data_IF_448020330134
#
_entry.id   IF_448020330134
#
_cell.length_a   1.000
_cell.length_b   1.000
_cell.length_c   1.000
_cell.angle_alpha   90.00
_cell.angle_beta   90.00
_cell.angle_gamma   90.00
#
_symmetry.space_group_name_H-M   'P 1'
#
loop_
_entity.id
_entity.type
_entity.pdbx_description
1 polymer ?
#
# COMPACT_ATOMS: atom_id res chain seq x y z
N UNK A 1 -21.53 18.72 -9.86
CA UNK A 1 -19.86 19.34 -9.95
C UNK A 1 -19.48 20.22 -11.17
N UNK A 2 -20.19 19.75 -12.80
CA UNK A 2 -19.54 20.83 -13.63
C UNK A 2 -20.26 22.56 -13.13
N UNK A 3 -21.31 22.83 -12.44
CA UNK A 3 -21.62 24.28 -12.22
C UNK A 3 -21.24 24.38 -10.91
N UNK A 4 -20.34 23.74 -9.96
CA UNK A 4 -19.82 23.95 -8.84
C UNK A 4 -18.66 24.79 -8.73
N UNK A 5 -17.48 23.87 -9.80
CA UNK A 5 -16.22 23.82 -9.89
C UNK A 5 -15.43 24.17 -11.12
N UNK A 6 -15.96 24.24 -11.82
CA UNK A 6 -15.86 24.89 -13.23
C UNK A 6 -16.04 25.91 -13.77
N UNK A 7 -16.64 26.61 -12.74
CA UNK A 7 -17.13 27.75 -12.85
C UNK A 7 -15.58 28.86 -11.95
N UNK A 8 -14.79 27.77 -11.31
CA UNK A 8 -13.72 28.55 -10.93
C UNK A 8 -12.61 28.10 -11.13
N UNK A 9 -12.48 27.16 -12.11
CA UNK A 9 -11.25 26.19 -12.38
C UNK A 9 -10.20 27.65 -13.12
N UNK A 10 -10.34 28.69 -13.50
CA UNK A 10 -9.36 29.60 -13.66
C UNK A 10 -9.16 29.88 -12.33
N UNK A 11 -9.67 30.49 -10.72
CA UNK A 11 -9.24 30.80 -9.81
C UNK A 11 -8.17 29.73 -9.54
N UNK A 12 -8.36 27.97 -9.49
CA UNK A 12 -7.43 26.91 -9.09
C UNK A 12 -6.20 27.06 -9.87
N UNK A 13 -6.36 27.16 -11.10
CA UNK A 13 -5.41 27.31 -12.34
C UNK A 13 -4.61 28.49 -11.79
N UNK A 14 -5.04 29.60 -11.23
CA UNK A 14 -3.68 31.08 -10.92
C UNK A 14 -3.70 30.78 -9.30
N UNK A 15 -4.27 30.05 -8.43
CA UNK A 15 -3.69 29.71 -7.09
C UNK A 15 -2.54 28.81 -7.84
N UNK A 16 -2.52 27.77 -8.16
CA UNK A 16 -1.39 26.93 -8.82
C UNK A 16 0.04 27.89 -9.44
N UNK A 17 -0.36 28.31 -10.44
CA UNK A 17 1.02 29.40 -11.06
C UNK A 17 1.45 30.23 -10.15
N UNK A 18 0.52 30.67 -9.50
CA UNK A 18 1.47 31.96 -8.27
C UNK A 18 2.11 31.32 -7.77
N UNK A 19 1.72 30.21 -6.73
CA UNK A 19 2.31 29.18 -5.64
C UNK A 19 3.55 28.49 -6.32
N UNK A 20 3.62 28.04 -7.76
CA UNK A 20 4.71 27.33 -8.41
C UNK A 20 5.64 27.96 -8.96
N UNK A 21 5.38 29.61 -9.22
CA UNK A 21 6.26 30.79 -9.22
C UNK A 21 6.79 31.05 -8.22
N UNK A 22 6.54 31.13 -6.84
CA UNK A 22 6.73 31.46 -5.42
C UNK A 22 7.60 30.60 -5.03
N UNK A 23 7.62 29.28 -5.19
CA UNK A 23 8.28 28.04 -4.62
C UNK A 23 9.27 28.14 -5.60
N UNK A 24 9.12 28.30 -6.97
CA UNK A 24 10.81 27.98 -7.97
C UNK A 24 11.30 29.73 -7.74
N UNK A 25 11.03 30.56 -7.17
CA UNK A 25 12.35 31.35 -6.77
C UNK A 25 12.45 30.85 -5.56
N UNK A 26 12.06 30.60 -4.48
CA UNK A 26 12.43 30.36 -3.25
C UNK A 26 13.64 28.78 -3.81
N UNK A 27 13.43 28.05 -4.25
CA UNK A 27 14.03 26.83 -4.74
C UNK A 27 15.67 27.37 -4.88
N UNK A 28 15.24 28.13 -6.13
CA UNK A 28 16.55 28.46 -7.39
C UNK A 28 17.43 29.75 -6.35
N UNK A 29 16.89 30.38 -4.86
CA UNK A 29 17.77 31.02 -4.40
C UNK A 29 18.45 30.30 -3.47
N UNK A 30 17.48 28.78 -2.84
CA UNK A 30 18.15 27.78 -1.50
C UNK A 30 19.34 27.54 -2.66
N UNK A 31 19.12 26.97 -3.60
CA UNK A 31 20.01 26.12 -3.97
C UNK A 31 21.28 26.63 -4.79
N UNK A 32 21.39 28.19 -5.37
CA UNK A 32 22.34 28.93 -5.75
C UNK A 32 22.99 29.35 -4.22
N UNK A 33 22.33 29.56 -3.07
CA UNK A 33 23.28 30.14 -2.27
C UNK A 33 23.57 29.00 -1.30
N UNK A 34 23.26 27.46 -1.14
CA UNK A 34 23.79 26.36 -0.53
C UNK A 34 24.82 25.97 -0.90
N UNK A 35 24.60 25.02 -2.30
CA UNK A 35 24.90 23.99 -3.24
C UNK A 35 26.01 24.25 -4.28
N UNK A 36 25.55 25.64 -4.85
CA UNK A 36 25.98 26.14 -6.27
C UNK A 36 25.95 27.58 -6.02
N UNK A 37 26.83 27.87 -4.67
CA UNK A 37 27.62 28.92 -4.61
C UNK A 37 28.57 29.64 -5.91
N UNK A 38 27.92 30.75 -6.30
CA UNK A 38 28.76 31.67 -7.42
C UNK A 38 30.17 31.46 -7.04
N UNK A 39 31.61 30.91 -7.71
CA UNK A 39 32.90 31.56 -7.10
C UNK A 39 33.28 33.01 -7.39
N UNK A 40 32.68 33.65 -6.64
CA UNK A 40 33.39 34.89 -7.38
C UNK A 40 35.03 34.85 -6.85
N UNK A 41 35.59 35.26 -8.29
CA UNK A 41 37.21 34.97 -7.87
C UNK A 41 37.39 35.57 -6.39
N UNK A 42 38.09 35.24 -5.66
CA UNK A 42 38.70 35.61 -4.39
C UNK A 42 40.27 35.94 -4.90
N UNK A 43 40.11 37.21 -5.50
CA UNK A 43 41.59 38.61 -5.55
C UNK A 43 42.33 37.51 -4.76
N UNK A 44 42.93 37.17 -4.80
CA UNK A 44 44.56 36.29 -4.14
C UNK A 44 45.18 37.85 -4.05
N UNK A 45 45.02 37.75 -2.69
CA UNK A 45 46.58 38.79 -1.96
C UNK A 45 47.51 39.23 -2.72
N UNK A 46 47.95 40.12 -3.48
CA UNK A 46 49.35 40.18 -3.96
C UNK A 46 50.20 39.83 -2.63
N UNK A 47 50.93 38.82 -2.62
CA UNK A 47 51.71 38.69 -1.60
C UNK A 47 52.59 39.73 -1.62
N UNK A 48 52.79 40.64 -0.16
CA UNK A 48 53.71 40.94 -0.02
C UNK A 48 54.67 40.51 0.04
N UNK A 49 56.13 41.66 -0.28
CA UNK A 49 57.68 41.02 -0.07
C UNK A 49 57.88 40.74 1.00
N UNK A 50 57.40 41.21 2.45
CA UNK A 50 58.06 41.29 4.02
C UNK A 50 57.17 39.76 4.43
N UNK A 51 56.09 39.49 3.75
CA UNK A 51 55.82 37.93 3.79
C UNK A 51 56.34 36.79 3.41
N UNK A 52 57.39 36.85 2.49
CA UNK A 52 58.68 35.96 2.19
C UNK A 52 59.77 35.64 3.18
N UNK A 53 59.91 36.63 3.87
CA UNK A 53 61.20 36.39 4.73
C UNK A 53 60.75 35.49 6.40
N UNK A 54 59.50 35.47 6.76
CA UNK A 54 58.75 35.14 7.37
C UNK A 54 58.20 33.78 7.21
N UNK A 55 59.13 32.15 7.37
CA UNK A 55 58.30 30.93 6.86
C UNK A 55 56.84 30.52 7.63
N UNK A 56 55.80 31.43 7.95
CA UNK A 56 54.69 30.68 8.43
C UNK A 56 54.31 28.86 9.03
N UNK A 57 54.37 29.10 9.94
CA UNK A 57 54.70 27.58 10.35
C UNK A 57 53.35 26.76 9.94
N UNK A 58 53.87 25.33 9.41
CA UNK A 58 53.14 24.90 8.81
C UNK A 58 51.92 23.98 9.44
N UNK A 59 50.54 24.83 10.07
CA UNK A 59 49.39 24.48 10.09
C UNK A 59 49.51 22.90 10.36
N UNK A 60 48.88 22.11 10.13
CA UNK A 60 48.15 20.92 9.96
C UNK A 60 47.31 20.86 8.52
N UNK A 61 47.39 20.83 7.59
CA UNK A 61 46.06 20.31 6.38
C UNK A 61 45.10 20.21 7.51
N UNK A 62 44.46 21.08 7.17
CA UNK A 62 42.75 21.27 7.73
C UNK A 62 42.17 19.80 6.48
N UNK A 63 41.80 19.04 6.80
CA UNK A 63 40.98 18.18 5.48
C UNK A 63 39.76 18.87 4.82
N UNK A 64 40.57 18.92 3.49
CA UNK A 64 40.15 19.60 2.80
C UNK A 64 38.34 18.58 2.56
N UNK A 65 37.08 19.01 3.23
CA UNK A 65 36.09 18.23 3.12
C UNK A 65 35.83 18.51 1.45
N UNK A 66 35.58 16.95 0.85
CA UNK A 66 35.20 16.86 -0.90
C UNK A 66 33.85 17.14 -1.00
N UNK A 67 33.75 18.08 -2.06
CA UNK A 67 32.50 18.34 -3.08
C UNK A 67 31.01 17.36 -2.53
N UNK A 68 31.69 16.17 -2.21
CA UNK A 68 30.52 15.09 -1.87
C UNK A 68 30.09 15.46 -0.76
N UNK A 69 31.10 15.03 0.41
CA UNK A 69 30.93 15.08 2.01
C UNK A 69 30.16 16.46 2.31
N UNK A 70 30.58 17.92 1.19
CA UNK A 70 29.79 19.03 1.81
C UNK A 70 28.67 19.09 1.21
N UNK A 71 28.10 18.58 0.18
CA UNK A 71 26.85 18.76 -0.61
C UNK A 71 26.08 17.61 0.17
N UNK A 72 26.54 16.51 1.19
CA UNK A 72 25.74 15.06 2.30
C UNK A 72 25.09 16.56 3.47
N UNK A 73 26.45 17.12 3.96
CA UNK A 73 26.21 17.97 4.74
C UNK A 73 25.05 18.75 5.10
N UNK A 74 24.70 19.35 3.66
CA UNK A 74 24.24 20.84 3.52
C UNK A 74 22.58 20.31 3.24
N UNK A 75 22.92 18.93 2.35
CA UNK A 75 21.19 18.28 2.34
C UNK A 75 21.01 17.90 3.71
N UNK A 76 21.83 17.45 4.87
CA UNK A 76 21.25 16.55 6.21
C UNK A 76 20.65 18.15 6.64
N UNK A 77 21.53 18.91 6.66
CA UNK A 77 21.43 20.72 7.44
C UNK A 77 19.94 21.26 6.86
N UNK A 78 19.22 21.02 5.86
CA UNK A 78 18.18 21.21 5.33
C UNK A 78 16.74 20.05 6.03
N UNK A 79 17.25 19.34 6.72
CA UNK A 79 16.06 18.41 7.58
C UNK A 79 16.17 19.22 8.94
N UNK A 80 16.93 20.13 9.55
CA UNK A 80 16.84 20.79 10.79
C UNK A 80 16.17 21.81 10.56
N UNK A 81 16.62 22.43 9.49
CA UNK A 81 15.72 24.26 8.86
C UNK A 81 14.32 23.43 9.17
N UNK A 82 13.80 22.67 8.30
CA UNK A 82 12.86 22.41 7.86
C UNK A 82 11.56 22.23 9.62
N UNK A 83 12.03 21.04 9.82
CA UNK A 83 11.66 21.13 11.20
C UNK A 83 11.42 22.39 12.04
N UNK A 84 12.30 23.40 11.87
CA UNK A 84 12.57 24.26 13.12
C UNK A 84 11.81 25.43 12.15
N UNK A 85 10.94 25.63 11.23
CA UNK A 85 10.39 26.26 10.27
C UNK A 85 8.62 26.72 10.82
N UNK A 86 8.35 28.07 10.95
CA UNK A 86 7.32 28.17 11.63
C UNK A 86 6.19 28.18 10.52
N UNK A 87 6.70 28.95 9.57
CA UNK A 87 5.65 29.22 8.05
C UNK A 87 5.75 27.30 7.58
N UNK A 88 4.53 27.01 7.10
CA UNK A 88 4.47 25.95 6.54
C UNK A 88 4.71 25.65 5.26
N UNK A 89 4.83 26.64 4.37
CA UNK A 89 5.47 26.92 2.90
C UNK A 89 7.35 26.26 3.15
N UNK A 90 7.79 27.45 3.98
CA UNK A 90 9.49 27.24 4.37
C UNK A 90 9.71 25.63 4.68
N UNK A 91 8.52 25.07 5.79
CA UNK A 91 8.97 23.71 6.19
C UNK A 91 8.93 22.99 5.05
N UNK A 92 7.70 23.09 3.79
CA UNK A 92 7.67 22.31 3.37
C UNK A 92 8.68 22.53 1.99
N UNK A 93 9.30 24.03 1.55
CA UNK A 93 10.51 24.18 1.02
C UNK A 93 11.67 22.69 1.34
N UNK A 94 12.41 23.11 2.34
CA UNK A 94 13.62 22.50 3.06
C UNK A 94 13.07 20.85 3.35
N UNK A 95 11.54 20.42 3.57
CA UNK A 95 11.76 19.04 3.33
C UNK A 95 11.50 18.58 2.06
N UNK A 96 11.48 19.25 0.75
CA UNK A 96 11.42 18.63 -0.08
C UNK A 96 12.89 18.73 -0.35
N UNK A 97 13.72 20.01 -0.14
CA UNK A 97 15.15 19.64 -0.73
C UNK A 97 15.76 18.45 0.19
N UNK A 98 15.92 18.42 1.12
CA UNK A 98 15.87 17.46 2.00
C UNK A 98 15.71 15.98 0.57
N UNK A 99 14.51 15.68 0.79
CA UNK A 99 13.86 14.14 0.21
C UNK A 99 14.29 14.08 -1.14
N UNK A 100 14.26 15.32 -1.73
CA UNK A 100 14.73 15.33 -3.85
C UNK A 100 16.11 14.61 -3.76
N UNK A 101 17.06 15.85 -3.12
CA UNK A 101 18.31 15.81 -3.08
C UNK A 101 18.85 14.59 -2.37
N UNK A 102 18.45 14.14 -1.45
CA UNK A 102 19.04 12.62 -0.44
C UNK A 102 18.61 11.65 -1.34
N UNK A 103 17.57 11.52 -2.37
CA UNK A 103 16.88 10.15 -3.05
C UNK A 103 17.72 10.59 -4.34
N UNK A 104 18.07 11.72 -5.13
CA UNK A 104 19.20 11.71 -5.79
C UNK A 104 20.16 11.27 -5.78
N UNK A 105 21.22 11.44 -4.45
CA UNK A 105 22.77 11.27 -3.95
C UNK A 105 22.37 9.89 -3.61
N UNK A 106 21.64 9.28 -2.78
CA UNK A 106 21.11 7.93 -2.27
C UNK A 106 21.39 7.03 -3.04
N UNK A 107 20.92 7.35 -4.60
CA UNK A 107 20.92 6.45 -5.59
C UNK A 107 21.73 6.62 -6.25
N UNK A 108 22.55 7.80 -6.72
CA UNK A 108 23.61 7.72 -7.82
C UNK A 108 24.91 7.96 -6.86
N UNK A 109 25.08 8.51 -6.02
CA UNK A 109 26.36 8.69 -5.24
C UNK A 109 26.28 10.26 -5.61
N UNK A 110 25.96 10.65 -6.58
CA UNK A 110 26.14 12.08 -6.63
C UNK A 110 25.08 12.91 -6.83
N UNK A 111 25.00 14.69 -6.98
CA UNK A 111 23.78 15.11 -7.49
C UNK A 111 23.60 16.06 -8.48
N UNK A 112 24.78 16.14 -9.30
CA UNK A 112 24.80 16.36 -10.77
C UNK A 112 25.05 18.65 -10.69
N UNK A 113 25.19 18.82 -11.67
CA UNK A 113 25.44 20.27 -11.92
C UNK A 113 24.11 20.83 -12.67
N UNK A 114 23.02 19.77 -12.89
CA UNK A 114 21.77 21.12 -13.78
C UNK A 114 20.90 21.29 -12.19
N UNK A 115 21.33 22.65 -12.14
CA UNK A 115 20.13 23.47 -11.14
C UNK A 115 18.91 23.47 -11.47
N UNK A 116 18.74 23.97 -13.30
CA UNK A 116 17.12 23.74 -13.56
C UNK A 116 16.35 22.58 -13.35
N UNK A 117 16.82 21.06 -13.55
CA UNK A 117 15.82 20.81 -13.53
C UNK A 117 15.90 20.14 -11.56
N UNK A 118 16.65 19.81 -11.03
CA UNK A 118 16.62 19.85 -9.44
C UNK A 118 15.73 21.65 -9.47
N UNK A 119 15.86 22.21 -8.97
CA UNK A 119 14.73 23.25 -9.36
C UNK A 119 12.55 22.92 -9.54
N UNK A 120 12.96 21.99 -10.48
CA UNK A 120 11.92 21.87 -11.02
C UNK A 120 11.42 20.64 -10.03
N UNK A 121 12.46 19.32 -9.69
CA UNK A 121 11.98 17.98 -9.71
C UNK A 121 11.64 18.92 -8.02
N UNK A 122 12.48 19.86 -7.48
CA UNK A 122 11.62 19.92 -5.67
C UNK A 122 10.37 20.92 -6.08
N UNK A 123 10.30 21.94 -7.06
CA UNK A 123 9.37 23.14 -7.21
C UNK A 123 7.62 22.05 -7.46
N UNK A 124 7.94 21.32 -8.46
CA UNK A 124 6.91 19.60 -8.48
C UNK A 124 6.36 18.95 -7.04
N UNK A 125 7.52 18.52 -6.34
CA UNK A 125 7.50 18.22 -5.02
C UNK A 125 6.52 18.71 -4.36
N UNK A 126 7.25 20.39 -3.83
CA UNK A 126 6.12 20.83 -2.73
C UNK A 126 4.85 20.83 -3.51
N UNK A 127 4.84 21.59 -4.93
CA UNK A 127 3.42 21.78 -5.36
C UNK A 127 2.30 20.38 -5.25
N UNK A 128 2.90 19.73 -5.45
CA UNK A 128 2.14 17.78 -4.95
C UNK A 128 1.68 17.86 -4.16
N UNK A 129 2.16 18.52 -2.82
CA UNK A 129 2.34 18.25 -1.37
C UNK A 129 1.40 19.23 -0.87
N UNK A 130 2.50 20.39 -0.38
CA UNK A 130 1.80 21.33 -0.06
C UNK A 130 0.56 22.36 -0.76
N UNK A 131 0.57 22.44 -2.10
CA UNK A 131 0.35 23.00 -3.10
C UNK A 131 -1.50 21.80 -3.32
N UNK A 132 -1.38 20.84 -2.88
CA UNK A 132 -2.78 20.33 -3.13
C UNK A 132 -3.28 20.00 -1.92
N UNK A 133 -2.63 20.81 -0.57
CA UNK A 133 -3.57 21.13 0.45
C UNK A 133 -4.19 22.48 0.67
N UNK A 134 -3.46 23.65 0.06
CA UNK A 134 -3.85 24.56 -0.34
C UNK A 134 -4.83 24.54 -1.47
N UNK A 135 -4.75 24.48 -2.51
CA UNK A 135 -5.81 24.27 -3.19
C UNK A 135 -6.98 23.25 -2.84
N UNK A 136 -6.76 22.36 -2.09
CA UNK A 136 -7.72 21.87 -1.23
C UNK A 136 -8.57 22.39 -0.12
N UNK A 137 -8.31 23.51 0.04
CA UNK A 137 -8.95 24.31 1.07
C UNK A 137 -9.48 25.13 0.90
N UNK A 138 -9.04 25.61 -0.80
CA UNK A 138 -10.32 26.94 -1.74
C UNK A 138 -11.91 25.66 -2.25
N UNK A 139 -11.28 24.59 -2.92
CA UNK A 139 -12.39 23.35 -3.24
C UNK A 139 -13.11 23.02 -2.15
N UNK A 140 -12.74 22.61 -0.79
CA UNK A 140 -13.62 22.29 0.52
C UNK A 140 -14.64 23.25 0.97
N UNK A 141 -14.43 24.55 0.20
CA UNK A 141 -15.41 25.83 0.20
C UNK A 141 -16.57 25.65 -0.73
N UNK A 142 -16.17 25.25 -1.65
CA UNK A 142 -17.11 24.97 -2.82
C UNK A 142 -17.98 23.61 -3.02
N UNK A 143 -17.23 22.86 -2.37
CA UNK A 143 -17.97 21.02 -1.98
C UNK A 143 -18.62 21.64 -1.23
N UNK A 144 -18.19 22.27 -0.24
CA UNK A 144 -19.24 21.91 0.83
C UNK A 144 -20.64 22.59 0.49
N UNK A 145 -20.51 23.81 -0.36
CA UNK A 145 -21.87 24.59 -0.98
C UNK A 145 -22.46 23.68 -1.10
N UNK A 146 -21.95 22.92 -2.51
CA UNK A 146 -22.55 21.71 -3.02
C UNK A 146 -23.35 20.74 -2.45
N UNK A 147 -22.20 20.38 -1.21
CA UNK A 147 -23.72 19.21 -0.33
C UNK A 147 -24.48 20.12 0.43
N UNK A 148 -25.10 21.10 0.59
CA UNK A 148 -26.20 21.93 1.25
C UNK A 148 -26.80 22.08 0.25
N UNK A 149 -26.48 22.24 -0.99
CA UNK A 149 -27.58 22.83 -2.41
C UNK A 149 -28.04 21.24 -2.46
N UNK A 150 -27.15 20.42 -2.77
CA UNK A 150 -27.70 19.17 -2.98
C UNK A 150 -27.86 18.18 -2.00
N UNK A 151 -28.34 18.74 -0.99
CA UNK A 151 -28.80 17.75 0.04
C UNK A 151 -28.40 16.60 0.77
N UNK A 152 -26.77 16.56 0.13
CA UNK A 152 -25.75 15.51 0.32
C UNK A 152 -25.71 15.51 1.91
N UNK A 153 -25.39 14.24 2.21
CA UNK A 153 -25.34 14.13 3.90
C UNK A 153 -23.75 13.36 3.72
N UNK A 154 -22.84 14.43 4.66
CA UNK A 154 -20.97 14.36 5.32
C UNK A 154 -20.99 12.97 6.12
N UNK A 155 -20.37 11.96 5.52
CA UNK A 155 -19.48 11.08 6.32
C UNK A 155 -19.20 11.05 7.78
N UNK A 156 -19.30 11.12 8.80
CA UNK A 156 -19.48 11.21 10.53
C UNK A 156 -18.21 10.96 10.47
N UNK A 157 -17.48 11.42 11.75
CA UNK A 157 -16.44 10.64 12.55
C UNK A 157 -17.70 9.86 13.39
N UNK A 158 -16.64 8.55 12.81
CA UNK A 158 -17.13 7.32 14.05
C UNK A 158 -16.43 7.30 15.78
N UNK A 159 -17.25 7.01 16.51
CA UNK A 159 -16.77 6.97 17.84
C UNK A 159 -15.61 5.79 17.90
N UNK A 160 -16.19 4.85 17.60
CA UNK A 160 -15.26 3.94 17.22
C UNK A 160 -15.28 2.88 15.71
N UNK A 161 -13.98 3.88 14.68
CA UNK A 161 -13.98 3.92 13.42
C UNK A 161 -13.65 2.43 13.48
N UNK A 162 -14.23 2.06 12.46
CA UNK A 162 -14.43 0.59 11.57
C UNK A 162 -13.55 0.65 10.23
N UNK A 163 -12.38 -0.14 9.89
CA UNK A 163 -11.70 -0.47 8.58
C UNK A 163 -12.11 -1.22 8.46
N UNK A 164 -12.74 -1.51 6.98
CA UNK A 164 -13.16 -3.29 6.44
C UNK A 164 -12.03 -2.90 4.94
N UNK A 165 -11.20 -4.09 5.07
CA UNK A 165 -9.96 -4.23 3.80
C UNK A 165 -10.19 -5.52 2.90
N UNK A 166 -10.46 -5.20 1.78
CA UNK A 166 -10.09 -6.60 0.58
C UNK A 166 -9.39 -6.81 -0.16
N UNK A 167 -8.90 -7.42 0.36
CA UNK A 167 -7.45 -8.27 -0.34
C UNK A 167 -7.28 -9.15 -1.31
N UNK A 168 -6.70 -8.98 -2.54
CA UNK A 168 -7.22 -10.30 -3.59
C UNK A 168 -6.22 -9.36 -4.47
N UNK A 169 -5.86 -10.31 -5.36
CA UNK A 169 -5.29 -9.91 -7.17
C UNK A 169 -6.38 -9.29 -7.63
N UNK A 170 -6.02 -8.89 -8.77
CA UNK A 170 -6.72 -8.26 -9.81
C UNK A 170 -7.66 -9.18 -9.87
N UNK A 171 -9.02 -9.30 -10.45
CA UNK A 171 -10.13 -9.96 -10.97
C UNK A 171 -10.27 -11.20 -9.78
N UNK A 172 -10.03 -11.15 -8.68
CA UNK A 172 -10.20 -11.72 -7.49
C UNK A 172 -11.63 -11.97 -6.58
N UNK A 173 -12.37 -11.53 -7.81
CA UNK A 173 -14.03 -11.34 -7.07
C UNK A 173 -14.53 -10.51 -5.91
N UNK A 174 -13.46 -9.31 -5.51
CA UNK A 174 -13.79 -8.56 -4.71
C UNK A 174 -14.34 -7.55 -4.50
N UNK A 175 -15.13 -6.99 -6.01
CA UNK A 175 -16.06 -6.30 -6.12
C UNK A 175 -17.43 -7.05 -5.99
N UNK A 176 -17.45 -8.59 -6.11
CA UNK A 176 -18.47 -9.75 -6.04
C UNK A 176 -18.97 -9.82 -4.36
N UNK A 177 -18.13 -9.62 -4.04
CA UNK A 177 -18.10 -9.05 -2.69
C UNK A 177 -18.73 -7.87 -1.87
N UNK A 178 -18.95 -7.01 -2.40
CA UNK A 178 -19.54 -6.28 -2.20
C UNK A 178 -21.06 -6.19 -1.79
N UNK A 179 -21.79 -6.89 -2.06
CA UNK A 179 -23.10 -7.14 -1.02
C UNK A 179 -22.54 -7.57 0.02
N UNK A 180 -22.26 -8.37 0.56
CA UNK A 180 -21.63 -9.17 1.71
C UNK A 180 -20.99 -8.09 2.83
N UNK A 181 -20.26 -7.04 2.04
CA UNK A 181 -19.84 -6.02 2.70
C UNK A 181 -20.88 -5.21 3.45
N UNK A 182 -22.21 -4.99 2.53
CA UNK A 182 -23.25 -4.20 3.20
C UNK A 182 -23.93 -4.84 4.20
N UNK A 183 -24.03 -5.96 3.53
CA UNK A 183 -24.94 -7.03 5.06
C UNK A 183 -23.79 -7.22 6.30
N UNK A 184 -22.71 -6.95 6.59
CA UNK A 184 -21.75 -7.02 7.31
C UNK A 184 -21.70 -5.55 8.07
N UNK A 185 -21.39 -4.76 7.15
CA UNK A 185 -21.26 -3.11 7.63
C UNK A 185 -23.00 -3.32 8.66
N UNK A 186 -24.00 -3.89 7.73
CA UNK A 186 -25.51 -3.44 8.77
C UNK A 186 -25.22 -4.51 9.87
N UNK A 187 -24.59 -5.20 9.90
CA UNK A 187 -24.56 -5.95 11.05
C UNK A 187 -23.72 -5.39 12.24
N UNK A 188 -22.87 -5.21 11.96
CA UNK A 188 -21.74 -3.97 12.84
C UNK A 188 -22.74 -2.22 13.19
N UNK A 189 -24.12 -2.18 12.67
CA UNK A 189 -24.88 -0.80 13.01
C UNK A 189 -24.73 0.03 12.16
N UNK A 190 -23.78 0.36 11.24
CA UNK A 190 -23.22 1.19 10.99
C UNK A 190 -24.29 1.22 9.45
N UNK A 191 -25.08 2.47 9.26
CA UNK A 191 -25.86 3.08 8.34
C UNK A 191 -25.13 2.48 6.86
N UNK A 192 -25.78 2.85 5.67
CA UNK A 192 -25.72 2.55 4.45
C UNK A 192 -24.73 4.15 3.73
N UNK A 193 -25.06 5.24 4.14
CA UNK A 193 -23.84 6.09 4.18
C UNK A 193 -23.00 6.72 5.22
N UNK A 194 -23.37 5.65 6.51
CA UNK A 194 -22.26 5.72 7.50
C UNK A 194 -20.87 5.43 7.36
N UNK A 195 -20.49 4.67 5.74
CA UNK A 195 -18.71 4.76 6.15
C UNK A 195 -18.59 5.61 4.46
N UNK A 196 -17.19 5.73 4.33
CA UNK A 196 -16.65 6.04 3.23
C UNK A 196 -15.87 4.85 2.16
N UNK A 197 -16.14 4.99 1.48
CA UNK A 197 -15.65 4.03 0.16
C UNK A 197 -14.00 4.63 -0.38
N UNK A 198 -13.14 3.87 -0.42
CA UNK A 198 -11.93 3.96 -0.56
C UNK A 198 -11.04 3.19 -1.95
N UNK A 199 -11.24 3.61 -3.09
CA UNK A 199 -11.30 3.05 -4.45
C UNK A 199 -10.98 4.11 -5.13
N UNK A 200 -9.52 4.15 -5.64
CA UNK A 200 -8.65 5.04 -6.47
C UNK A 200 -8.81 4.50 -7.82
N UNK A 201 -9.29 3.54 -8.54
CA UNK A 201 -9.20 2.82 -9.73
C UNK A 201 -11.02 3.38 -10.18
N UNK A 202 -11.58 4.76 -9.37
CA UNK A 202 -12.39 5.35 -9.58
C UNK A 202 -11.93 6.05 -10.75
N UNK A 203 -11.27 7.00 -10.32
CA UNK A 203 -10.02 8.31 -10.94
C UNK A 203 -9.91 7.74 -12.22
N UNK A 204 -9.72 6.68 -12.66
CA UNK A 204 -9.31 6.49 -14.02
C UNK A 204 -9.85 7.07 -15.20
N UNK A 205 -11.13 6.83 -14.70
CA UNK A 205 -12.65 7.37 -16.25
C UNK A 205 -12.07 8.72 -15.81
N UNK A 206 -11.83 9.26 -14.97
CA UNK A 206 -11.92 10.78 -14.96
C UNK A 206 -10.75 11.75 -15.64
N UNK A 207 -9.45 10.94 -15.68
CA UNK A 207 -7.93 10.71 -16.37
C UNK A 207 -8.22 10.84 -17.43
N UNK A 208 -8.54 10.13 -18.42
CA UNK A 208 -8.45 10.16 -19.86
C UNK A 208 -10.21 10.18 -20.99
N UNK A 209 -9.95 10.91 -21.40
CA UNK A 209 -10.96 10.72 -22.65
C UNK A 209 -10.74 9.09 -23.20
N UNK A 210 -11.65 8.13 -22.63
CA UNK A 210 -11.91 6.91 -23.63
C UNK A 210 -12.03 6.75 -24.71
N UNK A 211 -13.00 7.94 -24.70
CA UNK A 211 -13.57 8.02 -26.38
C UNK A 211 -12.79 8.05 -27.34
N UNK A 212 -11.48 8.98 -27.33
CA UNK A 212 -10.72 9.64 -28.12
C UNK A 212 -9.77 8.77 -28.06
N UNK A 213 -9.77 7.36 -27.78
CA UNK A 213 -8.64 6.25 -27.96
C UNK A 213 -8.88 5.64 -28.49
N UNK A 214 -9.88 5.28 -29.48
CA UNK A 214 -10.35 4.42 -30.55
C UNK A 214 -9.89 3.08 -30.38
N UNK A 215 -8.54 2.31 -31.44
CA UNK A 215 -8.45 1.00 -31.09
C UNK A 215 -7.73 0.55 -29.92
N UNK A 216 -7.21 1.78 -29.50
CA UNK A 216 -6.27 2.02 -27.91
C UNK A 216 -6.68 1.42 -26.92
N UNK A 217 -8.36 2.00 -26.82
CA UNK A 217 -8.94 1.93 -25.70
C UNK A 217 -8.13 0.63 -24.35
N UNK A 218 -7.95 -0.58 -24.91
CA UNK A 218 -7.89 -1.64 -24.11
C UNK A 218 -6.03 -0.78 -23.19
N UNK A 219 -4.99 -0.60 -23.67
CA UNK A 219 -4.24 0.26 -23.42
C UNK A 219 -4.52 1.20 -22.01
N UNK A 220 -6.10 1.94 -22.21
CA UNK A 220 -5.85 3.43 -21.01
C UNK A 220 -5.62 3.30 -19.64
N UNK A 221 -5.88 1.70 -18.88
CA UNK A 221 -5.22 1.43 -17.38
C UNK A 221 -3.58 1.42 -17.39
N UNK A 222 -2.74 1.29 -18.11
CA UNK A 222 -1.82 1.54 -18.12
C UNK A 222 -1.38 2.65 -18.34
N UNK A 223 -1.96 3.96 -19.30
CA UNK A 223 -1.66 5.23 -19.43
C UNK A 223 -2.26 6.53 -18.01
N UNK A 224 -2.92 5.61 -16.93
CA UNK A 224 -3.54 6.10 -15.64
C UNK A 224 -2.23 6.01 -14.63
N UNK A 225 -1.46 5.32 -14.43
CA UNK A 225 -0.92 4.72 -13.23
C UNK A 225 -0.34 5.04 -12.33
N UNK A 226 0.49 6.09 -13.14
CA UNK A 226 1.23 7.21 -12.11
C UNK A 226 0.31 8.52 -11.81
N UNK A 227 -0.80 8.61 -12.06
CA UNK A 227 -1.47 9.79 -11.75
C UNK A 227 -2.65 9.10 -10.54
N UNK A 228 -2.48 7.46 -10.66
CA UNK A 228 -3.92 6.92 -9.92
C UNK A 228 -2.84 7.03 -8.52
N UNK A 229 -1.48 6.90 -8.67
CA UNK A 229 -0.50 6.82 -7.33
C UNK A 229 -0.70 7.55 -6.78
N UNK A 230 -0.02 8.97 -7.35
CA UNK A 230 -0.18 10.25 -6.71
C UNK A 230 -1.64 10.82 -6.36
N UNK A 231 -3.08 10.32 -6.53
CA UNK A 231 -4.65 10.50 -6.16
C UNK A 231 -4.26 9.28 -4.84
N UNK A 232 -4.08 8.27 -5.32
CA UNK A 232 -3.98 7.66 -3.54
C UNK A 232 -3.23 8.17 -2.55
N UNK A 233 -2.29 8.60 -2.94
CA UNK A 233 -1.40 9.28 -1.92
C UNK A 233 -1.98 10.27 -1.38
N UNK A 234 -2.21 11.62 -1.89
CA UNK A 234 -3.20 12.46 -1.44
C UNK A 234 -4.18 12.28 -0.65
N UNK A 235 -4.77 11.34 -1.29
CA UNK A 235 -6.19 10.96 -0.23
C UNK A 235 -5.45 10.18 1.07
N UNK A 236 -4.65 9.55 0.60
CA UNK A 236 -4.16 9.28 2.34
C UNK A 236 -3.77 10.41 3.48
N UNK A 237 -3.19 11.01 2.44
CA UNK A 237 -2.55 12.14 3.12
C UNK A 237 -3.66 12.77 3.63
N UNK A 238 -5.04 13.30 2.99
CA UNK A 238 -6.14 14.32 3.40
C UNK A 238 -6.64 13.42 4.62
N UNK A 239 -6.93 12.14 4.34
CA UNK A 239 -7.82 10.96 5.80
C UNK A 239 -6.97 11.26 7.16
N UNK A 240 -5.61 11.00 6.87
CA UNK A 240 -4.31 11.12 8.06
C UNK A 240 -5.15 12.61 8.67
N UNK A 241 -4.58 13.70 7.59
CA UNK A 241 -4.50 14.98 8.27
C UNK A 241 -6.17 15.66 8.94
N UNK A 242 -6.91 15.02 8.45
CA UNK A 242 -8.64 14.99 9.45
C UNK A 242 -8.29 14.13 10.05
N UNK A 243 -7.82 12.66 10.40
CA UNK A 243 -8.02 11.87 11.60
C UNK A 243 -6.86 12.53 12.58
N UNK A 244 -5.92 13.14 12.46
CA UNK A 244 -5.46 14.03 13.38
C UNK A 244 -5.91 15.24 13.81
N UNK A 245 -6.36 15.50 13.53
CA UNK A 245 -7.58 16.94 14.12
C UNK A 245 -8.28 16.41 14.86
N UNK A 246 -9.21 15.17 14.26
CA UNK A 246 -10.66 14.80 14.90
C UNK A 246 -9.91 13.59 15.78
N UNK A 247 -8.97 13.78 16.05
CA UNK A 247 -8.47 12.14 16.98
C UNK A 247 -9.36 10.74 16.70
N UNK A 248 -9.91 10.93 15.36
CA UNK A 248 -10.56 9.79 14.92
C UNK A 248 -11.22 9.72 13.24
N UNK A 249 -11.53 8.57 12.87
CA UNK A 249 -11.97 8.51 11.56
C UNK A 249 -13.09 8.39 11.20
N UNK A 250 -13.97 8.12 10.21
CA UNK A 250 -15.30 7.93 9.86
C UNK A 250 -15.32 5.96 9.63
N UNK A 251 -16.22 5.53 9.47
CA UNK A 251 -15.82 3.97 9.28
C UNK A 251 -15.46 4.41 7.80
N UNK A 252 -14.22 3.32 7.18
CA UNK A 252 -14.30 2.98 6.00
C UNK A 252 -13.83 1.81 5.44
N UNK A 253 -14.25 1.96 4.37
CA UNK A 253 -14.47 0.90 3.26
C UNK A 253 -12.88 0.44 2.08
N UNK A 254 -11.87 -0.16 2.29
CA UNK A 254 -11.03 -0.25 1.48
C UNK A 254 -10.69 -0.73 0.57
N UNK A 255 -11.38 -1.06 -1.07
CA UNK A 255 -11.05 -1.31 -2.03
C UNK A 255 -9.94 -1.10 -2.99
N UNK A 256 -9.06 -1.43 -2.64
CA UNK A 256 -7.65 -0.67 -3.43
C UNK A 256 -6.46 -1.84 -3.10
N UNK A 257 -5.95 -2.34 -4.34
CA UNK A 257 -4.78 -2.95 -4.46
C UNK A 257 -4.04 -1.72 -4.80
N UNK A 258 -3.12 -2.17 -3.93
CA UNK A 258 -1.48 -0.89 -3.68
C UNK A 258 -0.25 -2.31 -3.77
N UNK A 259 0.68 -1.34 -5.21
CA UNK A 259 1.23 -2.26 -5.54
C UNK A 259 2.40 -2.53 -4.05
N UNK A 260 2.39 -1.21 -3.04
CA UNK A 260 3.07 -1.33 -2.23
C UNK A 260 2.67 -1.97 -0.71
N UNK A 261 1.33 -1.95 -1.30
CA UNK A 261 0.57 -2.33 -0.07
C UNK A 261 1.72 -3.88 0.52
N UNK A 262 2.36 -4.64 -0.50
CA UNK A 262 2.81 -6.24 -0.40
C UNK A 262 4.60 -6.00 -0.68
N UNK A 263 4.84 -4.90 -0.90
CA UNK A 263 6.44 -4.58 -0.84
C UNK A 263 6.55 -4.77 0.61
N UNK A 264 7.93 -5.61 0.39
CA UNK A 264 8.20 -5.96 2.06
C UNK A 264 8.98 -4.69 2.92
N UNK A 265 9.51 -4.09 2.52
CA UNK A 265 10.42 -2.91 2.68
C UNK A 265 9.61 -2.05 2.83
N UNK A 266 8.51 -1.60 2.72
CA UNK A 266 7.70 -0.39 2.99
C UNK A 266 6.60 -0.75 4.23
N UNK A 267 5.70 -2.36 4.21
CA UNK A 267 5.08 -2.57 5.18
C UNK A 267 5.08 -2.15 5.89
N UNK A 268 6.25 -2.21 6.67
CA UNK A 268 6.61 -1.44 8.25
C UNK A 268 6.06 -0.39 8.74
N UNK A 269 6.87 0.44 7.58
CA UNK A 269 6.56 1.86 7.53
C UNK A 269 5.06 3.06 7.13
N UNK A 270 4.01 1.71 6.49
CA UNK A 270 3.05 2.48 5.42
C UNK A 270 2.53 2.41 6.75
N UNK A 271 1.73 0.77 7.19
CA UNK A 271 0.59 1.30 7.85
C UNK A 271 0.51 1.61 9.01
N UNK A 272 1.47 1.94 10.11
CA UNK A 272 1.35 2.69 11.39
C UNK A 272 1.84 4.05 11.70
N UNK A 273 2.12 5.01 10.12
CA UNK A 273 1.34 6.36 10.36
C UNK A 273 0.58 6.47 8.83
N UNK A 274 -0.33 5.25 8.91
CA UNK A 274 -1.47 5.87 8.41
C UNK A 274 -2.74 5.86 9.12
N UNK A 275 -3.64 6.44 8.67
CA UNK A 275 -5.10 6.61 9.36
C UNK A 275 -5.51 5.27 9.90
N UNK A 276 -4.73 4.09 9.85
CA UNK A 276 -5.38 2.68 10.71
C UNK A 276 -4.94 2.85 12.22
N UNK A 277 -4.25 3.44 12.44
CA UNK A 277 -3.82 4.17 13.97
C UNK A 277 -5.20 4.65 15.19
N UNK A 278 -5.94 5.54 14.18
CA UNK A 278 -7.36 6.49 14.61
C UNK A 278 -8.53 4.71 14.34
N UNK A 279 -8.39 3.54 14.16
CA UNK A 279 -9.35 2.65 13.94
C UNK A 279 -9.49 1.92 15.18
N UNK A 280 -10.69 1.69 15.69
CA UNK A 280 -10.60 0.76 16.67
C UNK A 280 -10.34 -0.58 16.21
N UNK A 281 -11.58 -0.92 15.24
CA UNK A 281 -11.87 -2.22 14.81
C UNK A 281 -11.40 -2.26 13.45
N UNK A 282 -10.21 -3.46 13.18
CA UNK A 282 -10.00 -3.72 11.47
C UNK A 282 -10.95 -5.23 10.89
N UNK A 283 -11.54 -5.40 9.99
CA UNK A 283 -11.57 -6.49 9.18
C UNK A 283 -10.63 -6.19 7.90
N UNK A 284 -10.10 -7.49 7.63
CA UNK A 284 -9.92 -7.92 6.62
C UNK A 284 -9.70 -9.16 6.21
N UNK A 285 -10.04 -9.21 4.72
CA UNK A 285 -10.96 -9.94 4.19
C UNK A 285 -9.46 -10.39 3.05
N UNK A 286 -9.21 -11.37 2.95
CA UNK A 286 -7.99 -12.08 1.86
C UNK A 286 -8.69 -13.54 1.03
N UNK A 287 -9.19 -12.67 -0.11
CA UNK A 287 -9.64 -13.40 -1.69
C UNK A 287 -8.59 -14.40 -2.41
N UNK A 288 -8.72 -15.32 -1.83
CA UNK A 288 -7.49 -16.61 -2.46
C UNK A 288 -8.55 -16.92 -4.20
N UNK A 289 -7.70 -16.78 -5.00
CA UNK A 289 -8.27 -17.11 -6.36
C UNK A 289 -7.29 -17.73 -7.11
N UNK A 290 -7.81 -19.25 -8.31
CA UNK A 290 -6.58 -19.50 -8.56
C UNK A 290 -6.01 -18.64 -9.72
N UNK A 291 -4.29 -18.47 -10.01
CA UNK A 291 -4.09 -17.30 -11.20
C UNK A 291 -4.70 -17.18 -12.34
N UNK A 292 -5.12 -18.70 -12.84
CA UNK A 292 -5.61 -19.06 -14.01
C UNK A 292 -7.05 -18.27 -14.75
N UNK A 293 -7.63 -18.55 -13.46
CA UNK A 293 -9.11 -17.74 -13.42
C UNK A 293 -8.70 -16.46 -12.52
N UNK A 294 -7.84 -15.95 -12.89
CA UNK A 294 -7.69 -14.41 -12.39
C UNK A 294 -7.24 -13.67 -13.86
N UNK A 295 -7.01 -14.48 -14.84
CA UNK A 295 -6.75 -14.27 -16.28
C UNK A 295 -7.96 -14.09 -17.20
N UNK A 296 -8.73 -15.19 -16.55
CA UNK A 296 -10.31 -15.37 -17.61
C UNK A 296 -11.17 -14.75 -17.33
N UNK A 297 -11.23 -14.19 -15.61
CA UNK A 297 -12.10 -12.96 -15.06
C UNK A 297 -11.58 -11.78 -15.76
N UNK A 298 -10.52 -11.37 -15.81
CA UNK A 298 -9.88 -10.06 -15.87
C UNK A 298 -10.03 -10.53 -17.46
N UNK A 299 -10.30 -10.81 -18.26
CA UNK A 299 -10.77 -10.72 -19.97
C UNK A 299 -12.05 -11.02 -19.75
N UNK A 300 -13.30 -11.25 -19.40
CA UNK A 300 -14.38 -11.03 -19.18
C UNK A 300 -14.97 -9.93 -18.82
N UNK A 301 -14.13 -9.24 -17.94
CA UNK A 301 -14.31 -8.00 -17.57
C UNK A 301 -13.89 -7.03 -18.34
N UNK A 302 -12.91 -6.94 -18.72
CA UNK A 302 -12.45 -6.50 -19.96
C UNK A 302 -13.46 -6.06 -21.52
N UNK A 303 -14.00 -7.26 -21.34
CA UNK A 303 -15.00 -7.09 -22.36
C UNK A 303 -16.61 -6.35 -21.82
N UNK A 304 -16.45 -6.20 -20.73
CA UNK A 304 -18.17 -5.75 -20.21
C UNK A 304 -17.62 -4.41 -20.01
N UNK A 305 -16.74 -4.06 -19.10
CA UNK A 305 -16.21 -2.60 -18.64
C UNK A 305 -15.03 -1.82 -19.16
N UNK A 306 -14.06 -2.28 -20.63
CA UNK A 306 -13.61 -1.72 -21.20
C UNK A 306 -11.83 -1.68 -20.32
N UNK A 307 -11.84 -2.79 -19.32
CA UNK A 307 -10.69 -2.16 -18.28
C UNK A 307 -10.04 -4.13 -19.00
N UNK A 308 -8.62 -3.05 -19.75
CA UNK A 308 -7.96 -4.76 -20.16
C UNK A 308 -6.71 -4.64 -19.01
N UNK A 309 -6.05 -5.47 -18.55
CA UNK A 309 -4.57 -5.95 -18.87
C UNK A 309 -4.11 -6.98 -19.35
N UNK A 310 -2.65 -7.35 -19.83
CA UNK A 310 -1.64 -7.94 -19.86
C UNK A 310 -1.87 -9.17 -18.80
N UNK A 311 -1.81 -10.53 -19.88
CA UNK A 311 -1.84 -12.15 -19.17
C UNK A 311 -0.47 -11.57 -17.82
N UNK A 312 0.68 -11.26 -18.07
CA UNK A 312 1.84 -11.17 -17.50
C UNK A 312 1.41 -10.25 -16.31
N UNK A 313 0.64 -8.82 -16.38
CA UNK A 313 -0.17 -8.40 -15.39
C UNK A 313 -0.87 -9.09 -14.24
N UNK A 314 -1.93 -9.78 -14.75
CA UNK A 314 -2.58 -10.72 -13.81
C UNK A 314 -2.05 -11.67 -12.87
N UNK A 315 -1.12 -12.94 -13.37
CA UNK A 315 0.00 -13.28 -12.65
C UNK A 315 1.02 -12.59 -12.17
N UNK A 316 1.35 -11.79 -12.87
CA UNK A 316 2.18 -10.36 -11.43
C UNK A 316 1.57 -10.32 -10.40
N UNK A 317 0.75 -9.73 -10.30
CA UNK A 317 -0.54 -9.70 -9.47
C UNK A 317 -0.98 -10.51 -8.73
N UNK A 318 -0.65 -11.75 -8.94
CA UNK A 318 -1.17 -13.05 -8.20
C UNK A 318 0.12 -12.97 -7.16
N UNK A 319 1.62 -13.71 -7.87
CA UNK A 319 2.91 -13.06 -6.74
C UNK A 319 2.17 -12.30 -6.14
N UNK A 320 2.73 -11.20 -6.50
CA UNK A 320 2.55 -10.13 -5.27
C UNK A 320 1.78 -9.90 -4.63
N UNK A 321 0.18 -10.82 -4.36
CA UNK A 321 -0.66 -10.52 -3.50
C UNK A 321 -0.38 -11.62 -2.70
N UNK A 322 -0.14 -12.79 -3.26
CA UNK A 322 0.43 -14.50 -2.19
C UNK A 322 1.84 -13.97 -1.78
N UNK A 323 2.53 -13.68 -2.15
CA UNK A 323 3.74 -13.19 -1.44
C UNK A 323 3.64 -12.41 -0.08
N UNK A 324 2.63 -11.20 -0.31
CA UNK A 324 2.00 -10.43 0.69
C UNK A 324 1.11 -10.31 1.69
N UNK A 325 0.10 -11.45 1.49
CA UNK A 325 -0.86 -11.53 2.72
C UNK A 325 -0.50 -12.15 3.94
N UNK A 326 0.46 -13.45 3.74
CA UNK A 326 1.05 -13.60 5.29
C UNK A 326 2.09 -12.66 5.60
N UNK A 327 2.84 -11.92 5.19
CA UNK A 327 3.20 -10.50 5.91
C UNK A 327 2.54 -9.81 5.99
N UNK A 328 1.04 -9.33 5.76
CA UNK A 328 0.25 -8.18 6.61
C UNK A 328 -0.65 -9.03 7.24
N UNK A 329 -0.92 -10.36 7.82
CA UNK A 329 -1.22 -11.22 8.19
C UNK A 329 -0.63 -11.00 9.45
N UNK A 330 0.51 -11.74 9.71
CA UNK A 330 1.54 -11.56 10.38
C UNK A 330 1.88 -10.09 11.39
N UNK A 331 1.99 -9.14 10.33
CA UNK A 331 2.23 -7.72 10.77
C UNK A 331 1.07 -7.12 11.78
N UNK A 332 -0.42 -7.68 11.69
CA UNK A 332 -1.40 -6.80 12.24
C UNK A 332 -1.51 -8.03 13.28
N UNK A 333 -1.18 -9.22 13.74
CA UNK A 333 -0.86 -10.36 15.01
C UNK A 333 0.21 -9.93 15.95
N UNK A 334 0.50 -9.15 15.26
CA UNK A 334 1.61 -8.86 16.29
C UNK A 334 1.46 -7.12 16.85
N UNK A 335 0.21 -6.57 16.86
CA UNK A 335 -0.26 -5.44 17.36
C UNK A 335 -1.32 -5.54 18.13
N UNK A 336 -1.36 -4.80 19.24
CA UNK A 336 -2.01 -4.99 20.17
C UNK A 336 -3.52 -3.50 19.31
N UNK A 337 -3.13 -3.23 18.60
CA UNK A 337 -4.63 -2.08 18.06
C UNK A 337 -4.04 -1.76 17.10
N UNK A 338 -5.41 -1.71 15.92
CA UNK A 338 -6.53 -1.78 16.19
C UNK A 338 -7.18 -3.08 16.58
N UNK A 339 -8.29 -3.75 17.20
CA UNK A 339 -8.86 -5.05 17.02
C UNK A 339 -8.58 -5.28 15.68
N UNK A 340 -8.42 -6.71 15.54
CA UNK A 340 -7.67 -7.27 14.31
C UNK A 340 -8.96 -8.55 13.50
N UNK A 341 -9.15 -8.53 13.23
CA UNK A 341 -10.38 -9.50 12.39
C UNK A 341 -9.87 -9.95 11.07
N UNK A 342 -9.91 -11.67 10.45
CA UNK A 342 -9.62 -11.45 9.25
C UNK A 342 -10.12 -12.71 8.62
N UNK A 343 -9.88 -12.98 7.44
CA UNK A 343 -10.53 -14.14 7.17
C UNK A 343 -10.56 -13.91 5.54
N UNK A 344 -9.80 -16.08 5.27
CA UNK A 344 -9.97 -15.82 4.05
C UNK A 344 -10.77 -16.89 3.57
N UNK A 345 -10.78 -16.21 2.15
CA UNK A 345 -11.95 -16.63 1.51
C UNK A 345 -11.42 -17.16 0.19
N UNK A 346 -11.92 -18.66 -0.43
CA UNK A 346 -11.79 -19.05 -1.64
C UNK A 346 -13.21 -18.64 -2.64
N UNK A 347 -12.25 -18.15 -3.25
CA UNK A 347 -12.85 -17.44 -4.63
C UNK A 347 -12.88 -18.11 -5.78
N UNK A 348 -12.26 -19.69 -5.77
CA UNK A 348 -12.48 -20.42 -6.97
C UNK A 348 -14.05 -20.83 -7.44
N UNK A 349 -15.01 -20.51 -6.41
CA UNK A 349 -16.35 -20.61 -6.83
C UNK A 349 -16.99 -19.31 -8.14
N UNK A 350 -18.28 -20.20 -9.05
CA UNK A 350 -18.86 -19.36 -9.47
C UNK A 350 -19.13 -17.81 -9.24
N UNK A 351 -18.95 -17.01 -9.94
CA UNK A 351 -19.42 -15.55 -9.58
C UNK A 351 -20.96 -15.37 -8.95
N UNK A 352 -21.20 -14.55 -7.53
CA UNK A 352 -22.22 -14.06 -7.05
C UNK A 352 -22.67 -15.10 -6.13
N UNK A 353 -21.86 -16.52 -6.22
CA UNK A 353 -22.06 -17.47 -4.77
C UNK A 353 -20.82 -17.11 -3.67
N UNK A 354 -21.28 -16.89 -2.28
CA UNK A 354 -20.58 -16.78 -1.49
C UNK A 354 -19.39 -17.87 -1.19
N UNK A 355 -17.96 -16.50 -0.76
CA UNK A 355 -16.94 -17.81 -1.36
C UNK A 355 -16.91 -18.53 0.18
N UNK A 356 -16.63 -19.70 0.30
CA UNK A 356 -16.25 -20.59 1.58
C UNK A 356 -14.92 -20.27 2.22
N UNK A 357 -15.09 -19.69 3.79
CA UNK A 357 -14.13 -19.28 4.62
C UNK A 357 -13.20 -21.11 4.49
N UNK A 358 -11.73 -20.33 3.99
CA UNK A 358 -10.65 -21.26 4.30
C UNK A 358 -10.35 -21.34 5.64
N UNK A 359 -10.22 -19.89 6.17
CA UNK A 359 -9.72 -19.67 7.30
C UNK A 359 -10.79 -17.95 8.32
N UNK A 360 -10.48 -18.33 9.77
CA UNK A 360 -11.31 -16.81 10.13
C UNK A 360 -10.52 -16.67 11.39
N UNK A 361 -10.51 -15.54 12.18
CA UNK A 361 -9.58 -15.49 13.19
C UNK A 361 -9.54 -14.03 13.69
N UNK A 362 -8.51 -13.73 14.90
CA UNK A 362 -8.23 -12.80 15.24
C UNK A 362 -6.79 -12.64 16.09
N UNK A 363 -6.56 -11.82 16.61
CA UNK A 363 -4.99 -11.91 16.94
C UNK A 363 -4.43 -13.20 17.72
N UNK A 364 -5.60 -13.52 18.45
CA UNK A 364 -4.99 -14.83 19.21
C UNK A 364 -5.53 -16.10 18.82
N UNK A 365 -6.75 -15.98 18.20
CA UNK A 365 -7.37 -17.11 17.71
C UNK A 365 -7.49 -17.58 16.19
N UNK A 366 -7.47 -18.34 15.83
CA UNK A 366 -7.72 -18.78 14.02
C UNK A 366 -8.51 -20.17 13.83
N UNK A 367 -9.88 -20.16 13.30
CA UNK A 367 -10.07 -21.38 12.62
C UNK A 367 -10.25 -21.62 11.54
N UNK A 368 -9.59 -23.20 11.09
CA UNK A 368 -8.93 -23.13 9.66
C UNK A 368 -9.70 -24.67 9.40
N UNK A 369 -10.42 -24.06 8.25
CA UNK A 369 -11.23 -25.25 7.40
C UNK A 369 -11.04 -25.77 6.07
N UNK A 370 -9.81 -25.27 5.57
CA UNK A 370 -9.18 -25.92 4.57
C UNK A 370 -8.16 -25.59 4.66
N UNK A 371 -7.16 -26.35 5.23
CA UNK A 371 -5.58 -26.70 5.12
C UNK A 371 -4.57 -26.32 4.11
N UNK A 372 -5.52 -26.88 3.01
CA UNK A 372 -4.38 -26.83 1.56
C UNK A 372 -4.89 -25.77 0.87
N UNK A 373 -5.62 -24.65 1.21
CA UNK A 373 -5.23 -23.58 0.53
C UNK A 373 -4.34 -22.38 1.20
N UNK A 374 -3.88 -22.52 2.45
CA UNK A 374 -2.50 -22.53 3.00
C UNK A 374 -1.37 -22.48 1.85
N UNK A 375 -1.04 -24.12 1.37
CA UNK A 375 -0.56 -24.50 0.84
C UNK A 375 -0.32 -23.92 -0.61
N UNK A 376 -2.04 -23.69 -1.30
CA UNK A 376 -1.64 -23.23 -2.99
C UNK A 376 -1.59 -21.11 -2.56
N UNK A 377 -1.72 -20.74 -1.56
CA UNK A 377 -1.20 -19.35 -0.98
C UNK A 377 0.09 -19.75 -1.52
N UNK A 378 1.17 -20.53 -1.04
CA UNK A 378 2.87 -20.57 -1.49
C UNK A 378 2.73 -21.01 -2.80
N UNK A 379 1.86 -21.90 -3.36
CA UNK A 379 2.24 -22.81 -4.68
C UNK A 379 2.18 -21.41 -5.43
N UNK A 380 0.93 -20.57 -5.49
CA UNK A 380 0.84 -19.22 -6.49
C UNK A 380 1.80 -17.74 -6.10
N UNK A 381 2.69 -18.12 -5.42
CA UNK A 381 3.95 -17.51 -5.55
C UNK A 381 5.33 -17.66 -6.79
N UNK A 382 4.86 -19.07 -6.77
CA UNK A 382 5.72 -19.68 -7.82
C UNK A 382 5.69 -20.12 -9.02
N UNK A 383 4.21 -19.33 -9.95
CA UNK A 383 3.55 -19.38 -10.75
C UNK A 383 4.49 -18.46 -11.91
N UNK A 384 4.83 -19.33 -13.28
CA UNK A 384 5.40 -18.51 -14.29
C UNK A 384 4.25 -17.54 -15.06
N UNK A 385 4.99 -16.23 -14.71
CA UNK A 385 4.34 -15.19 -15.06
C UNK A 385 4.83 -14.87 -16.46
N UNK A 386 5.41 -15.17 -17.58
CA UNK A 386 5.17 -15.48 -19.15
C UNK A 386 4.45 -16.66 -19.48
N UNK A 387 3.70 -17.05 -18.61
CA UNK A 387 2.46 -18.24 -19.28
C UNK A 387 2.35 -17.62 -20.32
N UNK A 388 2.43 -18.79 -21.73
CA UNK A 388 1.45 -18.16 -23.13
C UNK A 388 0.57 -19.66 -22.65
N UNK A 389 0.11 -20.13 -22.45
CA UNK A 389 -0.97 -21.13 -22.10
C UNK A 389 -1.23 -21.30 -20.60
N UNK A 390 -2.75 -22.00 -20.36
CA UNK A 390 -2.74 -22.41 -18.95
C UNK A 390 -1.96 -23.55 -18.66
N UNK A 391 -1.72 -24.39 -19.02
CA UNK A 391 -0.31 -25.29 -18.51
C UNK A 391 1.25 -25.03 -17.95
N UNK A 392 1.16 -23.92 -18.86
CA UNK A 392 2.47 -23.13 -18.25
C UNK A 392 2.29 -22.43 -17.15
N UNK A 393 1.44 -22.50 -16.56
CA UNK A 393 0.94 -21.23 -15.41
C UNK A 393 1.47 -21.68 -14.03
N UNK A 394 1.66 -23.37 -13.80
CA UNK A 394 2.44 -24.10 -13.23
C UNK A 394 3.84 -24.24 -13.28
N UNK A 395 4.91 -24.25 -12.55
CA UNK A 395 6.30 -25.21 -12.85
C UNK A 395 5.99 -26.14 -12.86
N UNK A 396 6.96 -27.30 -12.61
CA UNK A 396 6.92 -28.79 -12.48
C UNK A 396 6.51 -29.28 -11.57
N UNK A 397 5.65 -29.98 -11.44
CA UNK A 397 4.55 -30.69 -10.05
C UNK A 397 5.57 -31.00 -8.88
N UNK A 398 6.82 -31.33 -8.68
CA UNK A 398 7.86 -31.52 -7.66
C UNK A 398 7.73 -29.87 -6.74
N UNK A 399 7.76 -29.20 -7.49
CA UNK A 399 7.97 -27.69 -6.83
C UNK A 399 6.90 -27.54 -5.97
N UNK A 400 5.60 -27.91 -6.40
CA UNK A 400 4.26 -27.83 -5.50
C UNK A 400 3.63 -28.71 -5.07
N UNK A 401 4.84 -29.41 -4.63
CA UNK A 401 4.76 -30.57 -3.32
C UNK A 401 4.15 -30.05 -2.01
N UNK A 402 3.34 -30.77 -0.77
CA UNK A 402 3.53 -30.18 0.12
C UNK A 402 4.38 -29.85 1.07
N UNK A 403 5.44 -30.36 1.30
CA UNK A 403 6.04 -30.22 2.28
C UNK A 403 7.46 -29.09 1.63
N UNK A 404 6.96 -28.52 0.28
CA UNK A 404 7.45 -27.30 -0.41
C UNK A 404 7.20 -25.91 -0.14
N UNK A 405 5.58 -26.29 0.47
CA UNK A 405 4.78 -25.12 0.49
C UNK A 405 4.11 -24.95 1.43
N UNK A 406 4.11 -25.42 2.60
CA UNK A 406 3.68 -25.87 4.24
C UNK A 406 4.28 -24.60 5.04
N UNK A 407 5.36 -23.31 4.74
CA UNK A 407 6.09 -22.97 5.47
C UNK A 407 4.84 -21.51 6.02
N UNK A 408 3.80 -21.45 5.00
CA UNK A 408 2.72 -20.35 5.78
C UNK A 408 1.88 -21.04 6.77
N UNK A 409 1.19 -22.12 6.65
CA UNK A 409 0.55 -22.68 7.27
C UNK A 409 1.54 -23.61 8.95
N UNK A 410 2.68 -23.71 8.80
CA UNK A 410 3.59 -23.53 9.87
C UNK A 410 4.04 -22.44 10.69
N UNK A 411 3.60 -21.30 10.20
CA UNK A 411 4.13 -20.07 10.64
C UNK A 411 2.96 -19.50 10.86
N UNK A 412 1.79 -19.84 10.95
CA UNK A 412 0.23 -19.54 11.47
C UNK A 412 0.14 -20.56 12.86
N UNK A 413 0.91 -21.91 12.79
CA UNK A 413 0.53 -22.70 14.06
C UNK A 413 1.56 -22.14 15.07
N UNK A 414 3.01 -21.77 14.47
CA UNK A 414 4.05 -21.36 15.65
C UNK A 414 3.54 -20.03 16.12
N UNK A 415 2.86 -18.95 15.66
CA UNK A 415 2.42 -17.38 16.15
C UNK A 415 1.07 -17.26 16.58
N UNK A 416 -0.04 -18.24 16.30
CA UNK A 416 -0.90 -17.83 16.73
C UNK A 416 -0.95 -19.11 17.98
N UNK A 417 -2.01 -18.44 19.26
CA UNK A 417 -1.88 -19.01 20.53
C UNK A 417 -2.90 -20.28 20.59
N UNK A 418 -4.02 -19.84 19.69
CA UNK A 418 -5.10 -20.87 19.45
C UNK A 418 -5.40 -21.05 18.26
N UNK A 419 -5.16 -22.13 17.82
CA UNK A 419 -5.73 -22.87 16.69
C UNK A 419 -6.84 -24.10 16.47
N UNK A 420 -7.70 -24.27 15.59
CA UNK A 420 -8.43 -25.21 15.65
C UNK A 420 -8.79 -25.41 14.18
N UNK A 421 -8.44 -26.60 14.20
CA UNK A 421 -8.93 -27.38 12.54
C UNK A 421 -10.41 -27.83 12.32
N UNK A 422 -11.42 -26.77 11.44
CA UNK A 422 -12.83 -27.18 12.15
C UNK A 422 -13.33 -27.87 10.40
N UNK A 423 -14.40 -28.78 10.65
CA UNK A 423 -14.79 -29.38 9.47
C UNK A 423 -16.06 -28.13 9.36
N UNK A 424 -16.26 -27.90 8.00
CA UNK A 424 -17.05 -26.70 7.26
C UNK A 424 -18.45 -26.79 7.87
N UNK A 425 -19.24 -28.10 7.54
CA UNK A 425 -20.23 -28.62 7.63
C UNK A 425 -21.02 -28.24 9.19
N UNK A 426 -20.05 -29.31 9.76
CA UNK A 426 -20.51 -29.47 10.71
C UNK A 426 -20.14 -27.79 11.96
N UNK A 427 -19.35 -26.91 11.73
CA UNK A 427 -18.84 -26.37 12.59
C UNK A 427 -17.59 -26.83 13.46
N UNK A 428 -17.58 -28.26 13.89
CA UNK A 428 -17.17 -29.08 15.02
C UNK A 428 -15.30 -29.04 14.55
N UNK A 429 -14.39 -28.56 15.68
CA UNK A 429 -13.17 -28.76 15.36
C UNK A 429 -12.58 -29.93 15.73
N UNK A 430 -11.95 -30.79 14.98
CA UNK A 430 -11.32 -32.15 15.03
C UNK A 430 -9.72 -31.80 15.68
N UNK A 431 -8.78 -31.03 15.40
CA UNK A 431 -7.97 -30.87 16.07
C UNK A 431 -7.79 -29.54 16.39
N UNK A 432 -7.02 -29.43 17.60
CA UNK A 432 -7.13 -27.68 18.00
C UNK A 432 -5.51 -27.97 18.59
N UNK A 433 -4.82 -26.34 17.94
CA UNK A 433 -3.76 -26.89 18.26
C UNK A 433 -3.22 -25.62 19.30
N UNK A 434 -2.69 -25.30 20.67
CA UNK A 434 -2.36 -24.30 21.56
C UNK A 434 -0.94 -24.28 21.87
N UNK A 435 -0.28 -23.23 21.44
CA UNK A 435 0.72 -22.72 21.35
C UNK A 435 2.14 -23.87 20.72
N UNK A 436 1.77 -24.26 19.40
CA UNK A 436 2.17 -25.65 19.05
C UNK A 436 1.75 -26.99 19.26
N UNK A 437 1.13 -27.06 20.55
CA UNK A 437 0.94 -28.06 20.59
C UNK A 437 -0.34 -28.74 20.00
N UNK A 438 -0.14 -29.62 19.58
CA UNK A 438 -1.51 -30.66 18.63
C UNK A 438 -2.43 -31.51 19.53
N UNK A 439 -3.60 -31.43 20.01
CA UNK A 439 -4.93 -32.03 20.49
C UNK A 439 -6.27 -32.83 20.09
N UNK A 440 -5.87 -33.78 19.71
CA UNK A 440 -6.99 -34.46 19.04
C UNK A 440 -8.35 -33.59 19.53
N UNK A 441 -9.61 -33.25 19.03
CA UNK A 441 -10.84 -32.85 19.64
C UNK A 441 -11.60 -33.53 19.15
N UNK A 442 -12.14 -34.47 17.89
CA UNK A 442 -12.46 -35.21 17.86
C UNK A 442 -12.02 -36.30 16.84
N UNK A 443 -11.80 -37.77 17.36
CA UNK A 443 -11.37 -38.67 16.51
C UNK A 443 -11.65 -39.36 15.01
N UNK A 444 -13.03 -39.29 15.72
CA UNK A 444 -13.93 -39.84 14.17
C UNK A 444 -13.32 -39.04 13.09
N UNK A 445 -14.02 -37.61 13.62
CA UNK A 445 -14.09 -36.48 12.41
C UNK A 445 -12.40 -36.50 11.93
N UNK A 446 -11.73 -36.97 12.83
CA UNK A 446 -10.38 -36.51 12.20
C UNK A 446 -10.10 -37.75 11.49
N UNK A 447 -10.43 -38.94 12.02
CA UNK A 447 -9.85 -39.89 10.81
C UNK A 447 -10.57 -40.02 9.63
N UNK A 448 -11.91 -39.45 9.27
CA UNK A 448 -12.56 -39.16 7.85
C UNK A 448 -11.95 -38.16 7.67
N UNK A 449 -11.31 -36.77 8.08
CA UNK A 449 -10.91 -35.82 7.37
C UNK A 449 -9.71 -36.31 6.71
N UNK A 450 -8.65 -37.54 7.30
CA UNK A 450 -7.66 -38.02 7.14
C UNK A 450 -7.25 -38.76 6.12
N UNK A 451 -8.78 -39.63 5.46
CA UNK A 451 -8.86 -40.40 3.96
C UNK A 451 -8.70 -39.25 3.07
N UNK A 452 -8.83 -38.06 3.13
CA UNK A 452 -7.96 -37.68 2.14
C UNK A 452 -6.42 -37.01 1.83
N UNK A 453 -5.58 -37.53 0.88
CA UNK A 453 -4.80 -37.98 1.05
C UNK A 453 -3.36 -36.56 1.40
N UNK A 454 -4.14 -35.27 0.82
CA UNK A 454 -3.51 -34.28 0.60
C UNK A 454 -3.70 -33.55 2.43
N UNK A 455 -4.70 -33.73 3.00
CA UNK A 455 -4.58 -33.49 4.49
C UNK A 455 -4.03 -34.33 5.05
N UNK A 456 -4.12 -36.06 5.04
CA UNK A 456 -2.96 -36.46 5.44
C UNK A 456 -1.71 -36.38 5.73
N UNK A 457 -1.08 -36.12 4.14
CA UNK A 457 0.14 -35.42 4.05
C UNK A 457 0.50 -33.55 4.98
N UNK A 458 0.07 -33.01 4.46
CA UNK A 458 -0.51 -32.02 6.04
C UNK A 458 0.21 -32.79 6.94
N UNK A 459 -0.97 -33.16 8.01
CA UNK A 459 -0.60 -34.04 9.24
C UNK A 459 0.20 -34.39 9.71
N UNK A 460 1.01 -35.17 8.24
CA UNK A 460 2.09 -36.12 8.33
C UNK A 460 3.32 -34.96 8.79
N UNK A 461 3.10 -33.84 7.76
CA UNK A 461 4.35 -33.23 8.36
C UNK A 461 4.34 -31.91 9.26
N UNK A 462 3.03 -31.85 9.74
CA UNK A 462 3.18 -30.60 11.15
C UNK A 462 2.50 -31.67 12.51
N UNK A 463 2.66 -32.83 12.35
CA UNK A 463 1.95 -33.10 13.54
C UNK A 463 1.84 -34.94 13.51
N UNK A 464 2.89 -35.13 13.10
CA UNK A 464 2.77 -36.66 12.41
C UNK A 464 2.36 -37.77 13.48
N UNK A 465 2.53 -37.21 15.01
CA UNK A 465 2.00 -38.09 16.72
C UNK A 465 0.36 -37.84 16.09
N UNK A 466 -0.42 -37.57 15.49
CA UNK A 466 -1.84 -37.85 15.70
C UNK A 466 -2.28 -38.30 14.53
N UNK A 467 -1.38 -38.67 13.54
CA UNK A 467 -1.83 -39.55 12.24
C UNK A 467 -1.54 -41.18 12.60
N UNK A 468 -1.21 -41.29 13.58
CA UNK A 468 -0.82 -42.73 13.71
C UNK A 468 -1.67 -43.40 14.89
N UNK A 469 -3.22 -43.14 14.78
CA UNK A 469 -4.42 -43.88 15.49
C UNK A 469 -4.90 -45.05 15.10
N UNK A 470 -3.97 -46.30 15.48
CA UNK A 470 -4.00 -47.58 15.55
C UNK A 470 -5.36 -47.27 16.33
N UNK A 471 -6.19 -47.95 15.84
CA UNK A 471 -7.72 -48.76 17.35
C UNK A 471 -7.11 -49.02 18.23
#
# INVERSE_FOLDING_TARGET
MDGYLTAHLEEIEKTFQTLYKQVREMVDRELSESLFPSTEARVKPNPSILGRLFKSAKYPPRAVESTQERQLRIIASFKQRGLNADDPLVAALYRSLYRVLGSIVGKRGYLGNDQPMLADLIASHICSRYGSRLIGRQIDVWVRQAVVVEGYTLIPVAQNPVLISLKGTSAAGKSSLRPMLGEMINNLGIKNDGYGTISPDIWRRLLLDYDSLGEDYKYAGRLTSYEVIIIDAKLDHYIRGKAQRSNSTPHLVVDRFRFDSFASEKISRILHNTYAKYTDTMYMFFVITPPEATVERGWERGLVRGRYKSVEDFLGHCVEAYVGMPKLLFKWLAHKKPKFIFEFLDNSIEMGIYPPSIARGTQSQMDIFDPIAFIDIERYQKINIMAASPEEVYPAQHLLEIDKNIGFLQQCIKKIEHIRFVDLDSEKAYVTVNSGKFVISDPELLQTKLLNADLRTIFLVIAPEICNITE
#
